data_IF_393555366527
#
_entry.id   IF_393555366527
#
_cell.length_a   1.000
_cell.length_b   1.000
_cell.length_c   1.000
_cell.angle_alpha   90.00
_cell.angle_beta   90.00
_cell.angle_gamma   90.00
#
_symmetry.space_group_name_H-M   'P 1'
#
loop_
_entity.id
_entity.type
_entity.pdbx_description
1 polymer ?
#
# COMPACT_ATOMS: atom_id res chain seq x y z
N UNK A 1 32.19 -20.67 55.44
CA UNK A 1 32.69 -19.59 53.66
C UNK A 1 31.75 -21.21 53.28
N UNK A 2 30.79 -22.87 53.27
CA UNK A 2 30.28 -23.50 52.13
C UNK A 2 28.79 -23.43 52.37
N UNK A 3 27.94 -22.38 53.14
CA UNK A 3 26.42 -22.21 53.01
C UNK A 3 26.08 -21.49 52.14
N UNK A 4 26.83 -20.78 51.81
CA UNK A 4 26.19 -19.56 50.43
C UNK A 4 26.61 -19.81 49.60
N UNK A 5 27.40 -20.90 48.98
CA UNK A 5 27.87 -21.54 47.99
C UNK A 5 26.66 -22.96 47.50
N UNK A 6 25.93 -23.48 48.53
CA UNK A 6 24.94 -24.64 48.58
C UNK A 6 23.68 -23.47 47.78
N UNK A 7 23.33 -22.69 48.20
CA UNK A 7 22.04 -21.85 47.97
C UNK A 7 22.29 -21.31 46.89
N UNK A 8 23.66 -20.67 46.35
CA UNK A 8 23.66 -19.75 45.05
C UNK A 8 23.25 -21.54 43.71
N UNK A 9 23.62 -22.81 44.22
CA UNK A 9 24.10 -23.83 43.39
C UNK A 9 22.08 -24.21 43.45
N UNK A 10 21.22 -23.68 44.24
CA UNK A 10 19.81 -24.51 44.58
C UNK A 10 18.97 -23.25 43.79
N UNK A 11 19.49 -21.92 43.90
CA UNK A 11 18.88 -20.90 43.17
C UNK A 11 18.86 -20.66 41.86
N UNK A 12 20.80 -21.61 40.95
CA UNK A 12 20.48 -22.05 39.71
C UNK A 12 19.91 -22.60 39.29
N UNK A 13 19.16 -24.04 40.33
CA UNK A 13 18.99 -25.48 39.60
C UNK A 13 17.42 -25.27 39.69
N UNK A 14 16.87 -24.31 40.64
CA UNK A 14 15.12 -23.44 40.38
C UNK A 14 15.01 -22.89 39.34
N UNK A 15 15.49 -21.94 38.62
CA UNK A 15 16.19 -20.97 37.83
C UNK A 15 15.96 -21.77 36.52
N UNK A 16 16.57 -22.74 36.40
CA UNK A 16 16.97 -23.48 35.09
C UNK A 16 15.48 -24.32 34.93
N UNK A 17 14.78 -25.31 36.00
CA UNK A 17 13.34 -25.89 36.27
C UNK A 17 12.26 -24.47 35.60
N UNK A 18 12.59 -23.70 35.98
CA UNK A 18 11.58 -22.57 35.79
C UNK A 18 11.73 -21.96 34.13
N UNK A 19 12.60 -21.99 33.78
CA UNK A 19 13.01 -21.11 32.30
C UNK A 19 12.94 -22.37 30.88
N UNK A 20 13.36 -23.53 31.28
CA UNK A 20 13.54 -24.47 30.07
C UNK A 20 11.90 -24.88 29.90
N UNK A 21 10.77 -24.51 30.73
CA UNK A 21 9.49 -24.85 30.02
C UNK A 21 8.99 -23.73 29.41
N UNK A 22 9.47 -21.99 29.65
CA UNK A 22 8.91 -21.21 29.10
C UNK A 22 9.54 -20.85 27.99
N UNK A 23 10.51 -21.60 27.80
CA UNK A 23 11.84 -21.80 26.47
C UNK A 23 11.53 -22.41 25.51
N UNK A 24 10.54 -23.42 26.19
CA UNK A 24 10.20 -24.91 24.87
C UNK A 24 8.34 -24.28 24.86
N UNK A 25 7.94 -23.71 25.33
CA UNK A 25 6.76 -22.95 25.14
C UNK A 25 6.81 -22.17 24.28
N UNK A 26 8.04 -20.84 24.07
CA UNK A 26 8.35 -19.82 23.34
C UNK A 26 8.81 -20.80 21.88
N UNK A 27 9.42 -21.53 22.25
CA UNK A 27 10.05 -22.52 20.73
C UNK A 27 9.09 -22.83 20.01
N UNK A 28 7.76 -23.28 20.98
CA UNK A 28 6.75 -24.19 19.82
C UNK A 28 5.72 -22.96 19.55
N UNK A 29 5.59 -21.66 20.08
CA UNK A 29 4.52 -20.39 19.53
C UNK A 29 5.30 -19.83 18.98
N UNK A 30 6.51 -20.26 18.54
CA UNK A 30 7.63 -19.34 17.16
C UNK A 30 7.72 -20.13 15.92
N UNK A 31 7.65 -21.63 16.42
CA UNK A 31 7.53 -22.40 15.28
C UNK A 31 6.13 -22.72 14.13
N UNK A 32 4.98 -22.38 15.00
CA UNK A 32 3.94 -22.30 14.31
C UNK A 32 3.74 -20.67 13.39
N UNK A 33 4.70 -20.31 13.71
CA UNK A 33 4.51 -18.77 12.85
C UNK A 33 5.74 -19.42 11.50
N UNK A 34 5.32 -19.82 10.99
CA UNK A 34 5.96 -19.84 9.74
C UNK A 34 6.30 -18.92 8.91
N UNK A 35 7.30 -18.50 9.12
CA UNK A 35 8.10 -17.13 8.04
C UNK A 35 7.64 -17.29 6.51
N UNK A 36 6.44 -16.94 5.62
CA UNK A 36 6.28 -17.26 4.41
C UNK A 36 7.71 -16.60 3.76
N UNK A 37 8.01 -18.20 3.13
CA UNK A 37 9.15 -18.26 2.13
C UNK A 37 8.95 -17.04 0.98
N UNK A 38 9.31 -15.58 1.22
CA UNK A 38 9.28 -14.50 0.37
C UNK A 38 10.25 -14.71 -0.48
N UNK A 39 10.27 -14.95 -1.78
CA UNK A 39 11.08 -14.84 -3.08
C UNK A 39 12.40 -13.88 -2.76
N UNK A 40 13.48 -14.31 -2.87
CA UNK A 40 15.16 -13.44 -2.76
C UNK A 40 14.77 -12.91 -3.55
N UNK A 41 14.05 -11.43 -3.85
CA UNK A 41 14.30 -10.83 -5.54
C UNK A 41 12.86 -9.15 -5.28
N UNK A 42 11.84 -9.43 -4.46
CA UNK A 42 11.27 -8.84 -4.61
C UNK A 42 10.84 -7.95 -3.16
N UNK A 43 10.87 -6.29 -3.52
CA UNK A 43 10.86 -5.18 -2.34
C UNK A 43 9.73 -5.90 -1.01
N UNK A 44 9.60 -5.87 -0.20
CA UNK A 44 7.77 -6.25 0.37
C UNK A 44 7.26 -4.84 0.02
N UNK A 45 6.21 -5.46 -0.55
CA UNK A 45 5.27 -4.21 -0.76
C UNK A 45 4.49 -3.57 0.18
N UNK A 46 4.55 -3.66 1.46
CA UNK A 46 4.37 -2.62 2.66
C UNK A 46 5.25 -3.47 4.01
N UNK A 47 5.99 -2.48 4.46
CA UNK A 47 6.50 -2.55 6.04
C UNK A 47 5.83 -2.02 7.00
N UNK A 48 5.81 -3.00 7.90
CA UNK A 48 5.37 -2.18 9.25
C UNK A 48 6.58 -1.55 9.84
N UNK A 49 6.50 -0.46 10.61
CA UNK A 49 7.87 0.29 10.90
C UNK A 49 7.62 0.52 12.45
N UNK A 50 6.24 0.07 13.18
CA UNK A 50 6.22 0.15 14.61
C UNK A 50 4.78 -0.62 14.55
N UNK A 51 4.45 -1.42 15.81
CA UNK A 51 3.45 -1.60 16.37
C UNK A 51 2.94 -3.14 16.04
N UNK A 52 2.51 -4.47 16.82
CA UNK A 52 1.97 -5.46 16.70
C UNK A 52 0.51 -5.46 16.06
N UNK A 53 0.42 -5.07 15.00
CA UNK A 53 -0.83 -5.34 14.08
C UNK A 53 -1.68 -6.77 13.90
N UNK A 54 -3.13 -7.21 14.18
CA UNK A 54 -3.29 -8.53 14.56
C UNK A 54 -3.28 -9.35 12.82
N UNK A 55 -3.44 -10.39 12.77
CA UNK A 55 -3.90 -10.65 11.22
C UNK A 55 -5.17 -10.01 10.67
N UNK A 56 -6.01 -9.78 11.29
CA UNK A 56 -7.26 -9.09 10.60
C UNK A 56 -7.11 -7.91 9.98
N UNK A 57 -5.88 -6.94 10.87
CA UNK A 57 -5.63 -5.67 10.53
C UNK A 57 -5.40 -5.81 9.24
N UNK A 58 -3.82 -6.76 9.38
CA UNK A 58 -2.95 -7.21 8.20
C UNK A 58 -3.58 -7.32 6.77
N UNK A 59 -4.91 -7.66 6.71
CA UNK A 59 -5.62 -8.83 5.59
C UNK A 59 -6.55 -7.10 5.34
N UNK A 60 -7.01 -6.34 6.08
CA UNK A 60 -7.83 -5.72 5.84
C UNK A 60 -6.96 -4.05 4.89
N UNK A 61 -5.80 -3.61 5.44
CA UNK A 61 -4.78 -3.04 4.82
C UNK A 61 -4.65 -3.77 3.31
N UNK A 62 -4.62 -4.82 3.26
CA UNK A 62 -3.59 -5.73 1.56
C UNK A 62 -5.23 -5.31 1.02
N UNK A 63 -6.30 -5.68 1.67
CA UNK A 63 -7.69 -5.78 0.74
C UNK A 63 -7.68 -4.13 0.54
N UNK A 64 -7.93 -3.11 1.15
CA UNK A 64 -8.20 -1.63 0.83
C UNK A 64 -6.99 -1.81 -0.79
N UNK A 65 -5.17 -1.61 -0.04
CA UNK A 65 -4.02 -1.21 -1.14
C UNK A 65 -4.50 -1.49 -2.30
N UNK A 66 -5.25 -3.24 -2.46
CA UNK A 66 -5.00 -3.69 -3.57
C UNK A 66 -6.62 -2.93 -4.68
N UNK A 67 -7.52 -2.87 -3.80
CA UNK A 67 -8.40 -2.55 -4.27
C UNK A 67 -8.07 -0.33 -5.02
N UNK A 68 -7.43 -0.35 -4.29
CA UNK A 68 -7.08 1.04 -4.65
C UNK A 68 -6.13 1.10 -5.84
N UNK A 69 -5.21 -0.02 -5.87
CA UNK A 69 -4.10 -0.18 -6.84
C UNK A 69 -5.62 -0.33 -8.34
N UNK A 70 -6.78 -1.48 -8.01
CA UNK A 70 -7.07 -1.53 -8.80
C UNK A 70 -8.04 -0.80 -9.49
N UNK A 71 -7.93 0.12 -8.90
CA UNK A 71 -9.09 2.02 -8.96
C UNK A 71 -8.60 2.95 -9.89
N UNK A 72 -7.14 2.52 -10.43
CA UNK A 72 -6.37 3.28 -11.06
C UNK A 72 -7.16 3.61 -12.23
N UNK A 73 -7.51 2.59 -13.18
CA UNK A 73 -8.66 2.93 -14.33
C UNK A 73 -9.77 3.65 -13.88
N UNK A 74 -10.05 5.52 -14.23
CA UNK A 74 -10.79 6.21 -14.45
C UNK A 74 -11.56 5.38 -15.43
N UNK A 75 -13.03 5.55 -15.03
CA UNK A 75 -13.78 5.20 -16.24
C UNK A 75 -13.32 6.02 -17.11
N UNK A 76 -13.04 5.23 -18.36
CA UNK A 76 -12.84 6.52 -20.07
C UNK A 76 -13.81 6.79 -19.74
N UNK A 77 -13.81 8.35 -20.62
CA UNK A 77 -14.96 9.36 -20.15
C UNK A 77 -15.78 8.95 -21.62
N UNK A 78 -16.82 8.63 -21.22
CA UNK A 78 -18.42 7.85 -21.94
C UNK A 78 -18.66 9.07 -22.83
N UNK A 79 -18.22 10.40 -22.72
CA UNK A 79 -18.84 11.37 -23.23
C UNK A 79 -18.47 12.07 -24.12
N UNK A 80 -18.80 13.34 -25.16
CA UNK A 80 -18.15 13.85 -26.15
C UNK A 80 -16.63 14.44 -25.27
N UNK A 81 -15.94 14.70 -26.54
CA UNK A 81 -14.78 14.72 -26.28
C UNK A 81 -14.01 15.98 -25.38
N UNK A 82 -13.68 16.65 -24.33
CA UNK A 82 -13.80 17.63 -23.82
C UNK A 82 -12.74 18.80 -24.23
N UNK A 83 -13.51 19.86 -24.76
CA UNK A 83 -12.53 20.54 -25.96
C UNK A 83 -11.66 21.80 -24.92
N UNK A 84 -12.03 21.80 -24.13
CA UNK A 84 -11.45 22.98 -22.86
C UNK A 84 -10.05 22.82 -23.16
N UNK A 85 -8.96 23.92 -23.04
CA UNK A 85 -8.24 23.98 -23.07
C UNK A 85 -6.95 23.45 -24.39
N UNK A 86 -7.52 23.02 -25.56
CA UNK A 86 -6.97 22.49 -26.86
C UNK A 86 -6.51 23.76 -27.33
N UNK A 87 -5.07 23.71 -27.69
CA UNK A 87 -3.62 24.52 -28.36
C UNK A 87 -4.50 25.14 -29.59
N UNK A 88 -5.10 24.64 -30.55
CA UNK A 88 -6.01 25.44 -31.11
C UNK A 88 -6.93 26.42 -30.53
N UNK A 89 -7.65 26.57 -29.68
CA UNK A 89 -8.13 27.37 -28.70
C UNK A 89 -7.05 28.72 -28.63
N UNK A 90 -6.20 28.23 -28.21
CA UNK A 90 -5.00 29.39 -27.83
C UNK A 90 -4.65 30.19 -28.55
N UNK A 91 -4.53 29.96 -29.68
CA UNK A 91 -4.68 30.39 -31.05
C UNK A 91 -5.90 31.18 -31.45
N UNK A 92 -5.69 32.59 -32.03
CA UNK A 92 -7.29 32.61 -32.89
C UNK A 92 -7.03 31.95 -33.99
N UNK A 93 -7.84 30.87 -34.14
CA UNK A 93 -8.16 30.00 -35.15
C UNK A 93 -8.59 30.87 -36.68
N UNK A 94 -8.20 30.07 -37.17
CA UNK A 94 -8.52 30.57 -38.97
C UNK A 94 -9.79 31.35 -38.84
N UNK A 95 -9.90 32.76 -38.64
CA UNK A 95 -11.53 33.23 -38.50
C UNK A 95 -12.08 33.16 -39.75
N UNK A 96 -13.44 32.76 -39.88
CA UNK A 96 -14.74 32.21 -40.84
C UNK A 96 -14.97 33.97 -41.04
N UNK A 97 -15.01 34.81 -40.59
CA UNK A 97 -15.55 36.26 -41.19
C UNK A 97 -14.88 36.83 -42.43
N UNK A 98 -14.48 35.89 -43.52
CA UNK A 98 -14.78 36.20 -44.52
C UNK A 98 -16.45 37.61 -45.07
N UNK A 99 -16.03 38.70 -45.77
CA UNK A 99 -16.62 39.76 -46.13
C UNK A 99 -18.26 38.69 -46.58
N UNK A 100 -17.47 37.54 -47.28
CA UNK A 100 -18.49 36.79 -48.24
C UNK A 100 -18.91 35.19 -46.82
N UNK A 101 -19.29 35.29 -46.08
CA UNK A 101 -19.35 34.36 -45.52
C UNK A 101 -20.56 33.91 -44.98
N UNK A 102 -21.72 34.95 -45.29
CA UNK A 102 -22.94 34.95 -45.31
C UNK A 102 -23.60 35.68 -46.98
N UNK A 103 -23.28 34.77 -48.11
CA UNK A 103 -23.75 35.03 -49.25
C UNK A 103 -24.88 35.49 -49.44
N UNK A 104 -25.97 34.75 -48.85
CA UNK A 104 -27.41 35.40 -48.87
C UNK A 104 -27.59 37.37 -48.64
N UNK A 105 -26.85 37.30 -47.88
CA UNK A 105 -26.81 39.02 -47.56
C UNK A 105 -25.48 39.76 -48.12
N UNK A 106 -24.85 39.62 -48.60
CA UNK A 106 -23.29 40.06 -49.53
C UNK A 106 -24.23 41.29 -50.71
N UNK A 107 -25.08 40.64 -51.01
CA UNK A 107 -25.96 41.43 -52.42
C UNK A 107 -26.87 42.74 -51.77
N UNK A 108 -26.83 42.37 -50.57
CA UNK A 108 -28.13 44.21 -50.51
C UNK A 108 -27.12 45.02 -49.94
N UNK A 109 -26.92 45.83 -50.91
CA UNK A 109 -26.76 47.33 -50.78
C UNK A 109 -27.57 48.27 -51.46
#
# INVERSE_FOLDING_TARGET
>A
MTTVAEEDVLTAAELDLAVDPIADEVEVLTADAATPTAEAGEQPFIRIVKGSPTDEEVAALVCVLTAAANAASAPAATGPADMWGRPTAMHRGTSPFSPYAFPALSHLR
#
